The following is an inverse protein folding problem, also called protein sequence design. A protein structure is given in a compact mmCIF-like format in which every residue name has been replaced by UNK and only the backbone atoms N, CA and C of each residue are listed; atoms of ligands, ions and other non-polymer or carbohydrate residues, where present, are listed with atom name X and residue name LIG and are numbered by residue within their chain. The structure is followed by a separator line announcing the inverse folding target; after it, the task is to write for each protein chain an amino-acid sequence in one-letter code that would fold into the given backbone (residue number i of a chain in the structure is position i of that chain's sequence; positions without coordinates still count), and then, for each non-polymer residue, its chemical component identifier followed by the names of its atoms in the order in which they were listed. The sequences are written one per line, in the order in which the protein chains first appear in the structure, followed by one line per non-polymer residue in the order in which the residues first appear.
data_IF_308412794647
#
_entry.id   IF_308412794647
#
_cell.length_a   1.000
_cell.length_b   1.000
_cell.length_c   1.000
_cell.angle_alpha   90.00
_cell.angle_beta   90.00
_cell.angle_gamma   90.00
#
_symmetry.space_group_name_H-M   'P 1'
#
loop_
_entity.id
_entity.type
_entity.pdbx_description
1 polymer ?
#
# COMPACT_ATOMS: atom_id res chain seq x y z
N UNK A 1 23.50 7.71 -19.93
CA UNK A 1 24.53 7.87 -18.76
C UNK A 1 25.00 9.29 -18.33
N UNK A 2 24.96 10.53 -19.41
CA UNK A 2 25.42 11.89 -19.27
C UNK A 2 24.40 12.51 -17.54
N UNK A 3 23.06 11.93 -17.60
CA UNK A 3 22.73 12.21 -16.59
C UNK A 3 22.77 11.83 -15.70
N UNK A 4 23.53 10.71 -15.45
CA UNK A 4 23.92 10.10 -14.13
C UNK A 4 25.27 10.62 -13.86
N UNK A 5 26.21 10.55 -14.83
CA UNK A 5 27.25 11.46 -14.68
C UNK A 5 27.26 12.45 -13.76
N UNK A 6 26.31 13.42 -14.38
CA UNK A 6 25.83 14.68 -13.79
C UNK A 6 25.45 15.22 -12.26
N UNK A 7 24.29 13.77 -12.58
CA UNK A 7 24.24 13.32 -10.96
C UNK A 7 24.71 13.28 -9.80
N UNK A 8 25.87 12.15 -10.13
CA UNK A 8 27.26 11.69 -9.32
C UNK A 8 28.22 12.83 -9.51
N UNK A 9 28.27 14.02 -10.17
CA UNK A 9 29.27 14.79 -10.20
C UNK A 9 28.81 15.95 -9.67
N UNK A 10 27.50 16.62 -9.66
CA UNK A 10 26.40 17.43 -8.46
C UNK A 10 26.43 16.97 -6.85
N UNK A 11 26.71 15.28 -6.37
CA UNK A 11 26.53 15.07 -5.47
C UNK A 11 27.80 15.30 -5.17
N UNK A 12 29.14 14.54 -5.75
CA UNK A 12 30.71 15.01 -4.99
C UNK A 12 30.95 16.56 -4.94
N UNK A 13 30.30 17.16 -5.86
CA UNK A 13 30.48 18.91 -5.43
C UNK A 13 29.43 19.68 -4.45
N UNK A 14 28.29 18.73 -4.13
CA UNK A 14 27.41 19.29 -3.11
C UNK A 14 27.77 18.81 -1.93
N UNK A 15 29.03 17.78 -2.11
CA UNK A 15 29.53 17.09 -0.64
C UNK A 15 29.11 17.80 0.64
N UNK A 16 30.05 18.77 0.89
CA UNK A 16 30.26 19.82 1.95
C UNK A 16 28.96 20.19 2.19
N UNK A 17 28.19 20.63 1.39
CA UNK A 17 26.74 21.67 1.53
C UNK A 17 26.06 20.64 2.19
N UNK A 18 26.02 19.03 1.55
CA UNK A 18 25.05 18.19 2.36
C UNK A 18 25.54 17.82 3.78
N UNK A 19 26.88 17.97 3.99
CA UNK A 19 27.36 17.21 5.43
C UNK A 19 26.62 18.51 6.00
N UNK A 20 27.27 19.88 5.93
CA UNK A 20 26.57 20.92 6.75
C UNK A 20 25.17 20.67 6.52
N UNK A 21 24.01 20.49 6.11
CA UNK A 21 22.60 20.42 6.27
C UNK A 21 22.17 19.04 6.90
N UNK A 22 22.75 18.02 6.72
CA UNK A 22 22.72 16.64 7.38
C UNK A 22 23.55 16.54 8.60
N UNK A 23 24.14 17.73 8.99
CA UNK A 23 24.52 17.81 10.45
C UNK A 23 23.72 18.04 11.50
N UNK A 24 22.48 19.16 10.98
CA UNK A 24 21.30 19.15 11.81
C UNK A 24 20.67 17.75 12.13
N UNK A 25 19.98 17.18 13.21
CA UNK A 25 19.97 15.75 13.62
C UNK A 25 17.95 15.60 12.84
N UNK A 26 17.51 16.83 12.60
CA UNK A 26 16.23 16.85 11.97
C UNK A 26 16.49 15.92 10.64
N UNK A 27 17.63 16.62 9.56
CA UNK A 27 17.88 16.10 8.41
C UNK A 27 18.44 15.10 8.64
N UNK A 28 19.33 14.90 9.27
CA UNK A 28 19.53 13.11 9.19
C UNK A 28 18.92 12.56 9.67
N UNK A 29 17.38 12.44 10.51
CA UNK A 29 16.35 11.50 10.59
C UNK A 29 15.93 11.60 9.26
N UNK A 30 15.38 12.47 8.97
CA UNK A 30 14.45 12.56 7.77
C UNK A 30 14.83 12.19 6.35
N UNK A 31 16.38 12.37 6.24
CA UNK A 31 16.99 11.56 5.19
C UNK A 31 17.17 9.98 5.36
N UNK A 32 17.37 9.38 6.88
CA UNK A 32 17.30 8.21 6.92
C UNK A 32 16.26 7.97 6.90
N UNK A 33 14.83 8.33 7.60
CA UNK A 33 13.57 7.27 6.57
C UNK A 33 13.81 7.66 5.30
N UNK A 34 13.68 8.74 4.56
CA UNK A 34 13.29 8.73 3.25
C UNK A 34 14.41 7.78 2.55
N UNK A 35 15.45 7.64 2.83
CA UNK A 35 16.48 6.02 2.09
C UNK A 35 15.95 5.36 2.64
N UNK A 36 15.36 4.53 3.94
CA UNK A 36 14.84 3.56 4.24
C UNK A 36 13.73 3.20 3.59
N UNK A 37 12.84 4.05 3.86
CA UNK A 37 11.50 3.80 2.71
C UNK A 37 11.65 3.35 1.06
N UNK A 38 12.51 4.46 0.82
CA UNK A 38 12.79 4.35 -0.73
C UNK A 38 12.95 2.72 -1.10
N UNK A 39 14.70 2.65 -0.15
CA UNK A 39 15.14 1.14 -0.42
C UNK A 39 14.29 0.15 -0.08
N UNK A 40 13.93 -0.15 0.76
CA UNK A 40 12.49 -1.46 1.25
C UNK A 40 11.19 -1.50 0.39
N UNK A 41 11.42 -0.59 -0.63
CA UNK A 41 9.64 0.00 -1.15
C UNK A 41 10.35 -0.67 -2.35
N UNK A 42 11.44 -0.29 -3.27
CA UNK A 42 11.95 -0.37 -4.63
C UNK A 42 11.74 -1.74 -4.88
N UNK A 43 12.34 -3.10 -4.48
CA UNK A 43 11.90 -4.51 -4.70
C UNK A 43 11.14 -4.94 -4.91
N UNK A 44 9.95 -4.37 -4.11
CA UNK A 44 8.67 -5.00 -4.54
C UNK A 44 7.81 -4.17 -5.23
N UNK A 45 8.19 -3.07 -5.32
CA UNK A 45 7.73 -2.33 -6.71
C UNK A 45 8.06 -2.46 -7.68
N UNK A 46 9.47 -3.61 -8.02
CA UNK A 46 10.01 -3.82 -8.99
C UNK A 46 9.34 -5.45 -9.69
N UNK A 47 9.35 -6.28 -8.23
CA UNK A 47 8.30 -7.00 -8.27
C UNK A 47 6.92 -6.82 -9.06
N UNK A 48 6.17 -5.94 -8.19
CA UNK A 48 4.96 -5.50 -9.09
C UNK A 48 4.59 -5.23 -10.18
N UNK A 49 5.69 -4.63 -10.83
CA UNK A 49 5.62 -3.90 -12.19
C UNK A 49 6.27 -5.01 -12.85
N UNK A 50 6.97 -5.71 -12.33
CA UNK A 50 7.29 -7.22 -13.49
C UNK A 50 5.84 -8.00 -13.46
N UNK A 51 4.92 -8.14 -12.66
CA UNK A 51 4.14 -8.70 -12.57
C UNK A 51 2.97 -8.49 -13.74
N UNK A 52 2.74 -6.92 -13.33
CA UNK A 52 1.95 -5.79 -13.95
C UNK A 52 2.58 -6.31 -15.38
N UNK A 53 3.53 -5.67 -16.15
CA UNK A 53 4.42 -6.30 -16.99
C UNK A 53 4.09 -7.66 -17.61
N UNK A 54 3.85 -8.77 -16.85
CA UNK A 54 4.32 -9.63 -17.35
C UNK A 54 2.55 -10.26 -17.53
N UNK A 55 1.58 -9.25 -16.94
CA UNK A 55 -0.40 -9.70 -17.06
C UNK A 55 -0.07 -8.79 -18.30
N UNK A 56 0.66 -7.48 -18.76
CA UNK A 56 0.81 -6.86 -20.14
C UNK A 56 1.10 -8.32 -21.70
N UNK A 57 2.21 -8.73 -21.25
CA UNK A 57 3.02 -9.25 -22.10
C UNK A 57 2.95 -10.50 -22.53
N UNK A 58 2.42 -11.21 -21.61
CA UNK A 58 1.18 -13.03 -21.87
C UNK A 58 -0.03 -13.25 -21.43
N UNK A 59 -0.51 -12.33 -20.61
CA UNK A 59 -2.00 -13.32 -20.28
C UNK A 59 -2.82 -12.07 -21.45
N UNK A 60 -3.85 -13.01 -22.18
CA UNK A 60 -5.13 -12.74 -23.06
C UNK A 60 -5.72 -11.22 -22.42
N UNK A 61 -6.58 -10.26 -23.35
CA UNK A 61 -7.26 -9.76 -22.66
C UNK A 61 -8.57 -10.64 -22.44
N UNK A 62 -9.34 -10.46 -21.34
CA UNK A 62 -10.24 -11.12 -20.68
C UNK A 62 -10.21 -11.92 -19.94
N UNK A 63 -8.76 -12.63 -20.09
CA UNK A 63 -8.49 -14.43 -19.71
C UNK A 63 -8.42 -14.03 -18.18
N UNK A 64 -8.15 -13.20 -17.01
CA UNK A 64 -8.12 -13.26 -15.58
C UNK A 64 -9.71 -12.69 -15.77
N UNK A 65 -10.38 -11.88 -16.24
CA UNK A 65 -11.79 -11.43 -15.99
C UNK A 65 -12.83 -12.85 -16.14
N UNK A 66 -12.00 -14.28 -17.18
CA UNK A 66 -13.11 -15.12 -17.58
C UNK A 66 -13.01 -16.25 -16.23
N UNK A 67 -11.39 -16.27 -15.75
CA UNK A 67 -11.64 -17.58 -14.06
C UNK A 67 -12.14 -16.58 -13.39
N UNK A 68 -12.54 -15.05 -13.36
CA UNK A 68 -13.30 -14.56 -11.45
C UNK A 68 -14.57 -14.88 -12.51
N UNK A 69 -15.54 -15.27 -11.24
CA UNK A 69 -17.19 -15.32 -11.20
C UNK A 69 -17.82 -14.33 -12.04
N UNK A 70 -18.51 -14.83 -13.15
CA UNK A 70 -19.26 -13.52 -14.02
C UNK A 70 -20.14 -12.38 -12.77
N UNK A 71 -20.79 -13.19 -11.59
CA UNK A 71 -21.08 -11.96 -10.67
C UNK A 71 -20.30 -11.26 -9.47
N UNK A 72 -20.09 -9.64 -10.23
CA UNK A 72 -19.46 -9.09 -9.31
C UNK A 72 -18.92 -8.96 -7.48
N UNK A 73 -20.25 -9.23 -6.99
CA UNK A 73 -20.23 -9.49 -5.57
C UNK A 73 -19.23 -10.95 -5.34
N UNK A 74 -19.45 -12.05 -6.34
CA UNK A 74 -18.65 -12.93 -6.17
C UNK A 74 -17.13 -12.96 -6.57
N UNK A 75 -17.01 -12.32 -7.63
CA UNK A 75 -15.70 -11.81 -7.95
C UNK A 75 -14.70 -11.13 -6.49
N UNK A 76 -15.28 -10.43 -6.08
CA UNK A 76 -14.60 -9.45 -4.84
C UNK A 76 -13.82 -10.46 -4.24
N UNK A 77 -14.86 -11.39 -3.44
CA UNK A 77 -14.62 -12.14 -2.32
C UNK A 77 -13.02 -13.12 -3.25
N UNK A 78 -13.44 -13.65 -4.32
CA UNK A 78 -12.32 -14.62 -5.22
C UNK A 78 -11.24 -14.19 -5.43
N UNK A 79 -11.09 -12.20 -5.73
CA UNK A 79 -10.25 -11.57 -5.76
C UNK A 79 -9.55 -11.35 -4.46
N UNK A 80 -9.58 -10.96 -3.52
CA UNK A 80 -9.52 -10.61 -2.38
C UNK A 80 -8.97 -11.66 -1.76
N UNK A 81 -8.84 -13.06 -2.33
CA UNK A 81 -8.86 -14.40 -1.58
C UNK A 81 -7.53 -14.79 -2.95
N UNK A 82 -7.55 -14.19 -3.77
CA UNK A 82 -6.40 -14.28 -4.90
C UNK A 82 -4.91 -13.19 -4.60
N UNK A 83 -5.73 -12.20 -3.66
CA UNK A 83 -4.64 -11.14 -3.27
C UNK A 83 -3.61 -11.66 -1.90
N UNK A 84 -4.41 -12.28 -1.27
CA UNK A 84 -4.23 -12.92 0.36
C UNK A 84 -3.08 -13.88 -0.19
N UNK A 85 -2.97 -14.54 -1.06
CA UNK A 85 -2.08 -15.30 -1.70
C UNK A 85 -1.35 -15.19 -2.29
N UNK A 86 -1.03 -14.07 -3.12
CA UNK A 86 0.67 -12.94 -3.09
C UNK A 86 1.42 -12.49 -2.38
N UNK A 87 2.41 -13.14 -2.43
CA UNK A 87 3.61 -12.17 -1.58
C UNK A 87 3.41 -10.88 -2.35
N UNK A 88 3.17 -9.46 -1.77
CA UNK A 88 2.89 -8.20 -2.33
C UNK A 88 3.06 -7.10 -1.39
N UNK A 89 3.73 -5.74 -1.45
CA UNK A 89 3.51 -4.75 -0.66
C UNK A 89 2.56 -4.34 -1.65
N UNK A 90 2.13 -2.72 -0.63
CA UNK A 90 1.32 -2.01 -1.46
C UNK A 90 1.54 -1.35 -2.12
N UNK A 91 2.91 -1.17 -2.53
CA UNK A 91 3.59 -0.38 -3.49
C UNK A 91 3.31 -1.11 -4.95
N UNK A 92 3.73 -2.35 -4.94
CA UNK A 92 3.74 -3.60 -6.31
C UNK A 92 2.18 -3.62 -6.30
N UNK A 93 1.18 -3.81 -5.58
CA UNK A 93 -0.24 -3.79 -5.57
C UNK A 93 -1.05 -2.89 -6.34
N UNK A 94 -0.51 -2.17 -6.05
CA UNK A 94 -1.21 -0.45 -7.66
C UNK A 94 -1.56 -0.74 -9.16
N UNK A 95 0.74 -1.72 -9.18
CA UNK A 95 0.11 -1.28 -10.86
C UNK A 95 -0.77 -2.61 -11.30
N UNK A 96 -0.59 -3.42 -10.66
CA UNK A 96 -1.16 -4.73 -10.96
C UNK A 96 -2.07 -4.42 -10.72
N UNK A 97 -3.13 -3.86 -9.82
CA UNK A 97 -4.46 -4.01 -10.04
C UNK A 97 -4.97 -2.89 -11.14
N UNK A 98 -3.94 -1.97 -11.50
CA UNK A 98 -4.99 -1.06 -12.39
C UNK A 98 -4.48 -1.66 -13.60
N UNK A 99 -3.74 -2.56 -13.92
CA UNK A 99 -3.30 -3.32 -15.24
C UNK A 99 -4.97 -4.55 -15.27
N UNK A 100 -5.18 -4.69 -13.89
CA UNK A 100 -6.35 -6.06 -13.55
C UNK A 100 -7.44 -5.10 -14.55
N UNK A 101 -7.50 -3.36 -14.12
CA UNK A 101 -8.76 -3.00 -14.68
C UNK A 101 -8.53 -2.96 -15.70
N UNK A 102 -7.29 -2.41 -16.24
CA UNK A 102 -7.34 -1.96 -17.58
C UNK A 102 -7.23 -3.90 -18.54
N UNK A 103 -7.44 -4.75 -18.00
CA UNK A 103 -7.67 -6.19 -19.30
C UNK A 103 -9.08 -6.58 -18.56
N UNK A 104 -9.89 -5.85 -18.36
CA UNK A 104 -11.49 -6.06 -18.00
C UNK A 104 -11.76 -6.58 -16.99
N UNK A 105 -10.74 -6.69 -15.53
CA UNK A 105 -11.08 -6.94 -14.19
C UNK A 105 -12.50 -6.00 -13.56
N UNK A 106 -13.48 -5.84 -13.26
CA UNK A 106 -14.04 -5.39 -12.39
C UNK A 106 -13.32 -4.36 -11.39
N UNK A 107 -13.10 -3.10 -10.90
CA UNK A 107 -12.88 -2.37 -10.55
C UNK A 107 -12.60 -2.48 -8.85
N UNK A 108 -14.09 -2.91 -8.86
CA UNK A 108 -14.44 -3.44 -7.30
C UNK A 108 -13.63 -4.80 -7.16
N UNK A 109 -13.41 -6.05 -8.10
CA UNK A 109 -12.58 -7.07 -7.57
C UNK A 109 -11.32 -6.63 -7.66
N UNK A 110 -10.70 -5.53 -8.77
CA UNK A 110 -9.53 -5.30 -8.79
C UNK A 110 -9.16 -4.54 -7.33
N UNK A 111 -9.75 -3.45 -6.40
CA UNK A 111 -9.55 -3.04 -5.44
C UNK A 111 -9.66 -3.98 -4.27
N UNK A 112 -10.01 -4.91 -3.86
CA UNK A 112 -10.41 -5.87 -3.39
C UNK A 112 -9.25 -7.01 -3.00
N UNK A 113 -8.87 -7.05 -4.14
CA UNK A 113 -7.25 -7.81 -4.64
C UNK A 113 -6.05 -6.70 -4.11
N UNK A 114 -6.39 -5.26 -4.77
CA UNK A 114 -5.48 -4.59 -4.07
C UNK A 114 -5.47 -4.05 -2.50
N UNK A 115 -6.04 -4.05 -1.77
CA UNK A 115 -6.11 -4.21 -0.24
C UNK A 115 -6.10 -5.42 0.39
N UNK A 116 -6.04 -6.52 -0.54
CA UNK A 116 -5.94 -7.77 0.71
C UNK A 116 -4.66 -8.11 0.31
N UNK A 117 -3.91 -7.62 -0.62
CA UNK A 117 -2.77 -8.51 -0.92
C UNK A 117 -1.24 -8.23 0.03
N UNK A 118 -1.49 -6.23 0.07
CA UNK A 118 -0.26 -6.28 1.40
C UNK A 118 -0.71 -6.49 2.85
N UNK A 119 -2.07 -6.47 2.86
CA UNK A 119 -2.89 -6.62 4.37
C UNK A 119 -2.80 -7.77 5.06
N UNK A 120 -2.85 -8.93 4.05
CA UNK A 120 -2.57 -11.00 4.69
C UNK A 120 -2.08 -11.64 3.50
N UNK A 121 -1.05 -11.06 3.21
CA UNK A 121 -0.04 -12.59 2.50
C UNK A 121 0.77 -12.82 3.78
N UNK A 122 1.28 -14.24 3.58
CA UNK A 122 1.81 -14.77 4.12
C UNK A 122 3.13 -14.73 4.84
N UNK A 123 3.78 -13.44 4.54
CA UNK A 123 4.88 -12.78 4.90
C UNK A 123 4.43 -11.70 6.15
N UNK A 124 3.45 -11.27 6.29
CA UNK A 124 2.80 -10.28 6.75
C UNK A 124 1.68 -11.41 8.34
N UNK A 125 1.60 -12.08 8.04
CA UNK A 125 0.88 -13.17 9.11
C UNK A 125 1.82 -13.72 9.50
N UNK A 126 2.72 -13.70 8.72
CA UNK A 126 4.37 -14.80 9.84
C UNK A 126 4.88 -13.58 10.67
N UNK A 127 5.07 -12.17 9.94
CA UNK A 127 5.80 -11.56 11.08
C UNK A 127 4.57 -10.67 12.10
N UNK A 128 3.27 -11.45 11.84
CA UNK A 128 2.32 -10.25 13.16
C UNK A 128 2.45 -11.63 13.77
N UNK A 129 2.84 -12.72 13.54
CA UNK A 129 2.97 -14.01 14.87
C UNK A 129 4.12 -14.34 15.27
N UNK A 130 5.39 -13.68 15.00
CA UNK A 130 7.00 -13.58 15.37
C UNK A 130 6.42 -12.50 16.37
N UNK A 131 5.78 -11.27 16.04
CA UNK A 131 6.04 -9.57 16.85
C UNK A 131 4.48 -9.85 17.71
N UNK A 132 4.18 -10.85 17.64
CA UNK A 132 3.48 -11.04 19.16
C UNK A 132 2.86 -12.67 19.79
N UNK A 133 4.53 -12.79 20.33
CA UNK A 133 4.41 -14.17 20.61
C UNK A 133 3.50 -14.96 21.29
N UNK A 134 2.94 -15.90 21.50
CA UNK A 134 1.49 -16.69 22.39
C UNK A 134 0.47 -15.90 22.26
N UNK A 135 0.00 -15.66 21.15
CA UNK A 135 -1.10 -14.03 20.82
C UNK A 135 -1.85 -14.78 19.22
N UNK A 136 -2.11 -16.01 19.23
CA UNK A 136 -2.55 -16.11 17.56
C UNK A 136 -3.37 -15.88 17.30
N UNK A 137 -4.48 -15.42 18.47
CA UNK A 137 -5.43 -14.41 18.45
C UNK A 137 -5.30 -12.93 17.15
N UNK A 138 -4.49 -12.53 17.30
CA UNK A 138 -3.88 -11.58 17.12
C UNK A 138 -3.53 -11.82 15.43
N UNK A 139 -3.20 -13.11 14.57
CA UNK A 139 -2.79 -13.03 13.24
C UNK A 139 -4.66 -13.93 12.88
N UNK A 140 -5.28 -13.95 13.59
CA UNK A 140 -6.48 -14.61 13.23
C UNK A 140 -7.21 -12.95 12.82
N UNK A 141 -7.14 -12.09 14.27
CA UNK A 141 -7.98 -10.71 14.05
C UNK A 141 -7.59 -10.15 12.90
N UNK A 142 -6.22 -10.04 12.62
CA UNK A 142 -5.46 -8.99 11.44
C UNK A 142 -5.81 -9.68 9.91
N UNK A 143 -5.72 -11.31 9.92
CA UNK A 143 -6.57 -11.89 8.96
C UNK A 143 -7.91 -11.59 8.65
N UNK A 144 -8.81 -12.25 9.62
CA UNK A 144 -10.13 -11.72 9.59
C UNK A 144 -10.48 -10.43 9.24
N UNK A 145 -9.86 -9.50 10.08
CA UNK A 145 -10.03 -8.04 9.93
C UNK A 145 -9.97 -7.34 8.31
N UNK A 146 -8.71 -7.80 8.17
CA UNK A 146 -7.96 -7.38 6.81
C UNK A 146 -9.01 -7.67 5.18
N UNK A 147 -9.62 -9.30 5.59
CA UNK A 147 -10.47 -9.86 4.98
C UNK A 147 -11.53 -9.00 4.38
N UNK A 148 -12.31 -8.57 5.65
CA UNK A 148 -13.25 -8.52 5.74
C UNK A 148 -13.63 -6.62 5.00
N UNK A 149 -12.56 -6.33 5.71
CA UNK A 149 -12.03 -4.79 5.11
C UNK A 149 -12.02 -4.47 3.61
N UNK A 150 -11.06 -5.37 2.91
CA UNK A 150 -10.99 -5.45 1.53
C UNK A 150 -12.44 -5.87 0.76
N UNK A 151 -12.95 -7.26 1.03
CA UNK A 151 -14.56 -7.35 0.71
C UNK A 151 -15.22 -6.08 0.87
N UNK A 152 -15.43 -5.85 1.86
CA UNK A 152 -16.85 -4.32 1.92
C UNK A 152 -16.00 -3.53 1.66
N UNK A 153 -15.15 -3.12 1.63
CA UNK A 153 -14.62 -1.77 0.19
C UNK A 153 -14.84 -2.41 -1.17
N UNK A 154 -14.41 -3.17 -1.62
CA UNK A 154 -14.37 -3.46 -2.62
C UNK A 154 -16.21 -3.80 -3.05
N UNK A 155 -17.32 -4.31 -2.21
CA UNK A 155 -18.79 -4.31 -2.65
C UNK A 155 -19.12 -2.94 -2.46
N UNK A 156 -18.52 -1.88 -0.95
CA UNK A 156 -19.25 -0.62 -1.44
C UNK A 156 -18.75 -0.24 -2.52
N UNK A 157 -17.88 -0.34 -3.23
CA UNK A 157 -17.37 -0.12 -4.96
C UNK A 157 -18.45 -0.41 -5.62
N UNK A 158 -18.84 -1.68 -5.57
CA UNK A 158 -20.09 -1.58 -6.49
C UNK A 158 -21.06 -0.88 -6.22
N UNK A 159 -21.51 -0.88 -4.87
CA UNK A 159 -22.82 -0.23 -4.37
C UNK A 159 -22.73 1.36 -4.86
N UNK A 160 -21.41 1.94 -5.00
CA UNK A 160 -21.31 3.89 -4.52
C UNK A 160 -19.98 4.16 -5.37
N UNK A 161 -19.57 3.17 -6.24
CA UNK A 161 -17.97 3.02 -6.79
C UNK A 161 -18.46 3.96 -8.47
N UNK A 162 -17.98 4.57 -8.71
CA UNK A 162 -17.75 5.46 -9.19
C UNK A 162 -16.44 5.67 -10.47
N UNK A 163 -16.55 4.67 -11.75
CA UNK A 163 -15.75 4.54 -12.26
C UNK A 163 -15.51 5.39 -13.24
N UNK A 164 -16.24 6.46 -13.67
CA UNK A 164 -16.18 7.72 -14.00
C UNK A 164 -14.68 8.75 -13.71
N UNK A 165 -14.70 8.25 -12.19
CA UNK A 165 -13.15 9.47 -11.57
C UNK A 165 -11.85 8.50 -12.02
N UNK A 166 -12.09 7.09 -12.44
CA UNK A 166 -10.87 6.56 -12.81
C UNK A 166 -10.40 7.25 -14.11
N UNK A 167 -9.12 7.86 -13.66
CA UNK A 167 -8.59 8.16 -15.15
C UNK A 167 -8.32 6.95 -16.00
N UNK A 168 -8.84 6.32 -16.41
CA UNK A 168 -8.49 5.23 -17.64
C UNK A 168 -7.02 5.91 -18.82
N UNK A 169 -6.02 5.79 -18.04
CA UNK A 169 -5.16 6.29 -19.52
C UNK A 169 -4.73 4.93 -19.94
N UNK A 170 -5.21 4.57 -20.66
CA UNK A 170 -5.27 3.59 -21.74
C UNK A 170 -3.50 3.71 -22.12
N UNK A 171 -2.87 2.69 -21.07
CA UNK A 171 -2.15 2.10 -21.71
C UNK A 171 -1.78 1.58 -23.17
N UNK A 172 -0.98 2.52 -24.42
CA UNK A 172 -0.63 2.14 -25.32
C UNK A 172 -0.46 0.66 -25.44
N UNK A 173 -1.56 0.11 -25.95
CA UNK A 173 -1.04 -1.35 -26.33
C UNK A 173 -0.46 -1.03 -27.61
N UNK A 174 0.94 -0.96 -27.39
CA UNK A 174 1.83 -1.08 -28.62
C UNK A 174 1.65 -2.77 -29.25
N UNK A 175 0.65 -2.75 -30.51
CA UNK A 175 0.82 -3.58 -31.34
C UNK A 175 1.94 -4.84 -31.81
N UNK A 176 2.77 -3.36 -31.73
CA UNK A 176 3.95 -4.12 -32.81
C UNK A 176 5.53 -4.17 -32.34
N UNK A 177 5.64 -5.58 -31.66
CA UNK A 177 6.23 -5.75 -30.87
C UNK A 177 6.73 -7.22 -30.69
N UNK A 178 7.62 -7.99 -30.38
CA UNK A 178 7.72 -9.27 -29.61
C UNK A 178 7.14 -8.93 -28.14
N UNK A 179 6.84 -10.27 -27.68
CA UNK A 179 6.23 -10.25 -26.05
C UNK A 179 7.41 -9.83 -24.81
N UNK A 180 8.74 -9.77 -25.59
CA UNK A 180 9.47 -9.31 -24.48
C UNK A 180 10.24 -8.15 -25.29
N UNK A 181 9.74 -7.21 -25.59
CA UNK A 181 9.36 -5.40 -26.32
C UNK A 181 8.47 -5.09 -24.98
N UNK A 182 7.18 -5.86 -25.38
CA UNK A 182 5.96 -5.22 -24.72
C UNK A 182 6.06 -5.06 -23.38
N UNK A 183 6.90 -7.01 -22.66
CA UNK A 183 7.39 -6.87 -21.30
C UNK A 183 8.13 -5.38 -21.10
N UNK A 184 9.03 -5.45 -21.55
CA UNK A 184 10.10 -4.40 -21.32
C UNK A 184 9.67 -2.75 -21.10
N UNK A 185 8.96 -2.45 -22.08
CA UNK A 185 8.50 -1.36 -22.61
C UNK A 185 7.33 -1.00 -20.95
N UNK A 186 6.36 -1.75 -21.11
CA UNK A 186 5.41 -1.95 -19.56
C UNK A 186 6.08 -1.86 -18.56
N UNK A 187 6.77 -2.64 -18.07
CA UNK A 187 7.74 -2.75 -17.10
C UNK A 187 8.37 -1.39 -16.96
N UNK A 188 9.27 -0.68 -17.37
CA UNK A 188 9.77 0.69 -17.58
C UNK A 188 8.59 1.69 -17.84
N UNK A 189 7.71 2.15 -18.27
CA UNK A 189 6.61 2.68 -18.03
C UNK A 189 6.13 2.43 -16.78
N UNK A 190 5.10 1.47 -15.97
CA UNK A 190 5.10 1.06 -14.98
C UNK A 190 5.91 1.49 -13.71
N UNK A 191 7.12 1.59 -13.87
CA UNK A 191 8.35 1.66 -12.80
C UNK A 191 8.53 3.28 -12.74
N UNK A 192 8.94 4.04 -14.11
CA UNK A 192 9.03 5.36 -14.10
C UNK A 192 8.06 5.93 -13.20
N UNK A 193 6.50 5.67 -13.93
CA UNK A 193 5.70 6.32 -13.77
C UNK A 193 5.39 6.15 -12.16
N UNK A 194 5.19 4.64 -11.58
CA UNK A 194 4.89 4.26 -9.87
C UNK A 194 6.23 4.49 -9.02
N UNK A 195 7.76 4.60 -9.47
CA UNK A 195 9.04 5.32 -8.85
C UNK A 195 8.69 6.47 -8.68
N UNK A 196 8.47 7.12 -9.26
CA UNK A 196 7.68 8.67 -9.23
C UNK A 196 7.14 9.20 -7.89
N UNK A 197 5.94 8.36 -8.30
CA UNK A 197 4.87 8.83 -6.97
C UNK A 197 5.82 8.21 -5.75
N UNK A 198 6.51 6.67 -5.71
CA UNK A 198 7.06 6.56 -4.45
C UNK A 198 8.06 7.16 -4.00
N UNK A 199 8.91 7.60 -4.70
CA UNK A 199 9.50 8.66 -4.45
C UNK A 199 9.16 10.32 -3.74
N UNK A 200 8.20 10.51 -4.05
CA UNK A 200 7.04 11.72 -3.83
C UNK A 200 6.74 11.40 -2.16
N UNK A 201 5.53 10.17 -2.60
CA UNK A 201 5.23 9.85 -0.80
C UNK A 201 6.28 9.20 0.06
N UNK A 202 7.70 8.44 -0.51
CA UNK A 202 8.45 8.97 0.59
C UNK A 202 8.88 9.53 1.37
N UNK A 203 8.93 10.97 0.68
CA UNK A 203 9.36 12.44 1.14
C UNK A 203 8.18 13.24 1.73
N UNK A 204 7.09 12.97 1.51
CA UNK A 204 6.04 13.31 2.52
C UNK A 204 5.94 12.46 3.50
N UNK A 205 6.13 11.00 4.06
CA UNK A 205 6.00 10.42 4.77
C UNK A 205 7.41 10.83 5.53
N UNK A 206 8.36 10.61 5.28
CA UNK A 206 9.58 11.21 6.11
C UNK A 206 9.76 12.39 6.36
N UNK A 207 8.75 13.51 6.05
CA UNK A 207 8.38 14.72 6.59
C UNK A 207 7.86 14.56 7.62
N UNK A 208 6.68 14.06 7.37
CA UNK A 208 5.53 14.08 8.38
C UNK A 208 5.90 13.18 9.31
N UNK A 209 6.73 12.43 9.48
CA UNK A 209 7.35 11.31 10.31
C UNK A 209 8.74 12.23 11.79
N UNK A 210 9.38 13.13 10.56
CA UNK A 210 10.33 14.06 11.51
C UNK A 210 9.69 15.08 11.75
N UNK A 211 8.10 15.42 11.54
CA UNK A 211 7.45 16.80 12.19
C UNK A 211 6.33 16.15 13.32
N UNK A 212 6.30 14.90 13.64
CA UNK A 212 5.69 14.08 14.77
C UNK A 212 6.11 13.78 15.48
N UNK A 213 5.98 14.33 16.94
CA UNK A 213 7.00 14.15 18.19
C UNK A 213 6.14 12.87 18.72
N UNK A 214 7.43 11.97 19.05
CA UNK A 214 6.37 11.09 20.03
C UNK A 214 5.59 11.26 21.30
N UNK A 215 6.22 12.46 21.40
CA UNK A 215 4.95 13.07 22.42
C UNK A 215 3.71 13.13 22.69
N UNK A 216 3.11 13.17 21.35
CA UNK A 216 1.81 13.79 20.89
C UNK A 216 1.23 12.39 20.69
N UNK A 217 1.98 11.20 20.50
CA UNK A 217 1.60 10.15 20.80
C UNK A 217 1.02 9.28 21.85
N UNK A 218 2.27 9.75 22.71
CA UNK A 218 1.92 8.99 24.07
C UNK A 218 0.45 10.08 24.71
N UNK A 219 0.70 11.63 24.60
CA UNK A 219 -0.59 12.49 25.30
C UNK A 219 -1.50 11.58 24.87
N UNK A 220 -1.98 11.14 24.10
CA UNK A 220 -3.26 10.52 23.33
C UNK A 220 -3.93 9.22 23.65
N UNK A 221 -2.66 8.17 24.01
CA UNK A 221 -3.33 7.14 24.91
C UNK A 221 -4.49 7.36 26.45
N UNK A 222 -5.48 7.49 25.53
CA UNK A 222 -6.97 7.40 26.31
C UNK A 222 -7.61 6.07 26.17
N UNK A 223 -7.52 5.20 27.48
CA UNK A 223 -8.83 4.18 27.30
C UNK A 223 -10.13 4.34 26.34
N UNK A 224 -10.50 3.25 25.86
CA UNK A 224 -11.82 3.64 24.82
C UNK A 224 -11.37 3.52 23.33
N UNK A 225 -12.70 3.78 22.48
CA UNK A 225 -12.74 3.27 21.25
C UNK A 225 -12.04 4.28 20.42
N UNK A 226 -11.60 5.77 20.79
CA UNK A 226 -10.94 6.86 20.37
C UNK A 226 -9.78 6.40 20.07
N UNK A 227 -8.87 5.36 21.25
CA UNK A 227 -7.82 4.69 20.90
C UNK A 227 -7.43 3.89 19.31
N UNK A 228 -8.47 3.45 18.65
CA UNK A 228 -8.67 2.85 17.62
C UNK A 228 -8.50 3.93 16.18
N UNK A 229 -8.98 4.98 16.36
CA UNK A 229 -9.40 5.93 15.07
C UNK A 229 -7.29 6.49 15.92
N UNK A 230 -7.03 6.48 16.51
CA UNK A 230 -5.89 7.76 16.96
C UNK A 230 -4.96 6.54 16.06
N UNK A 231 -4.62 5.19 16.25
CA UNK A 231 -3.77 4.38 15.66
C UNK A 231 -3.98 4.12 14.74
N UNK A 232 -5.61 3.94 13.84
CA UNK A 232 -5.58 4.12 12.52
C UNK A 232 -4.62 4.97 11.69
N UNK A 233 -4.95 6.76 12.24
CA UNK A 233 -4.66 7.97 11.54
C UNK A 233 -2.92 7.89 11.48
N UNK A 234 -2.32 7.25 13.20
CA UNK A 234 -0.97 7.11 13.03
C UNK A 234 -0.47 6.34 11.95
N UNK A 235 -1.00 5.01 11.93
CA UNK A 235 -0.46 4.46 10.81
C UNK A 235 -0.64 4.89 9.47
N UNK A 236 -1.52 5.92 9.26
CA UNK A 236 -1.80 6.50 7.61
C UNK A 236 -0.39 7.53 7.62
N UNK A 237 -0.27 7.90 8.74
CA UNK A 237 0.76 9.63 9.01
C UNK A 237 2.74 8.47 8.99
N UNK A 238 2.46 7.57 9.77
CA UNK A 238 3.55 6.44 9.51
C UNK A 238 4.03 5.94 8.89
N UNK A 239 3.11 5.44 7.62
CA UNK A 239 3.52 4.59 6.29
C UNK A 239 4.50 3.37 6.24
N UNK A 240 4.40 2.80 7.44
CA UNK A 240 5.41 1.63 7.52
C UNK A 240 5.17 0.85 6.93
N UNK A 241 5.95 -0.04 5.95
CA UNK A 241 5.89 -1.55 5.17
C UNK A 241 4.99 -2.49 6.42
N UNK A 242 3.94 -3.06 5.60
CA UNK A 242 3.66 -4.13 6.34
C UNK A 242 3.85 -5.36 6.55
N UNK A 243 5.05 -5.40 6.72
CA UNK A 243 5.97 -6.73 7.73
C UNK A 243 6.45 -5.82 8.29
N UNK A 244 7.38 -4.39 8.53
CA UNK A 244 7.28 -4.04 9.94
C UNK A 244 6.62 -3.54 10.96
N UNK A 245 5.41 -3.20 10.47
CA UNK A 245 4.35 -2.70 11.38
C UNK A 245 3.69 -3.30 12.71
N UNK A 246 4.35 -4.52 12.28
CA UNK A 246 3.70 -5.33 13.46
C UNK A 246 5.05 -5.55 14.55
N UNK A 247 5.92 -5.33 14.47
CA UNK A 247 6.80 -5.14 15.18
C UNK A 247 6.65 -3.81 16.11
N UNK A 248 6.41 -2.33 15.33
CA UNK A 248 6.34 -1.27 15.75
C UNK A 248 4.91 -1.51 16.70
N UNK A 249 3.65 -2.14 15.96
CA UNK A 249 2.79 -2.32 16.97
C UNK A 249 2.76 -3.44 18.14
N UNK A 250 3.60 -4.20 18.31
CA UNK A 250 3.96 -4.84 19.58
C UNK A 250 4.64 -3.80 20.58
N UNK A 251 5.60 -2.98 20.19
CA UNK A 251 6.22 -2.46 21.04
C UNK A 251 5.17 -1.31 21.75
N UNK A 252 3.59 -0.95 21.36
CA UNK A 252 2.44 -0.15 21.66
C UNK A 252 1.81 -0.52 22.86
N UNK A 253 2.93 -1.03 23.55
CA UNK A 253 2.18 -1.32 25.07
C UNK A 253 0.87 -1.10 26.00
N UNK A 254 0.92 0.65 25.76
CA UNK A 254 -0.16 1.22 26.36
C UNK A 254 -1.27 1.25 25.33
N UNK A 255 -1.32 0.74 24.25
CA UNK A 255 -2.87 0.70 23.72
C UNK A 255 -3.43 -0.11 23.99
N UNK A 256 -4.65 -0.64 23.46
CA UNK A 256 -5.22 -2.01 23.39
C UNK A 256 -5.09 -2.39 22.12
N UNK A 257 -5.23 -4.48 22.43
CA UNK A 257 -4.96 -5.23 21.54
C UNK A 257 -5.95 -4.86 19.83
N UNK A 258 -6.98 -3.93 20.46
CA UNK A 258 -7.73 -3.51 18.83
C UNK A 258 -7.48 -2.25 18.46
N UNK A 259 -6.83 -1.55 19.46
CA UNK A 259 -6.37 -0.20 18.51
C UNK A 259 -4.88 -0.82 17.61
N UNK A 260 -4.48 -1.62 18.42
CA UNK A 260 -3.34 -2.35 17.27
C UNK A 260 -3.65 -2.94 16.16
N UNK A 261 -4.31 -3.52 16.67
CA UNK A 261 -5.29 -3.97 15.01
C UNK A 261 -5.94 -3.29 13.99
N UNK A 262 -5.98 -1.75 14.58
CA UNK A 262 -6.64 -0.88 13.49
C UNK A 262 -5.58 -0.74 12.90
N UNK A 263 -4.12 -0.26 13.79
CA UNK A 263 -2.66 0.20 13.13
C UNK A 263 -2.48 -0.23 12.36
N UNK A 264 -2.30 -2.00 12.07
CA UNK A 264 -1.91 -3.30 11.15
C UNK A 264 -2.72 -3.35 10.23
N UNK A 265 -4.25 -3.06 10.35
CA UNK A 265 -5.22 -3.13 9.08
C UNK A 265 -5.00 -1.62 8.15
N UNK A 266 -4.90 -0.95 9.02
CA UNK A 266 -5.60 0.45 8.59
C UNK A 266 -4.16 0.31 7.49
N UNK A 267 -2.90 1.02 7.87
CA UNK A 267 -1.36 0.80 7.04
C UNK A 267 -1.40 0.33 5.86
N UNK A 268 -1.55 -0.75 5.86
CA UNK A 268 -0.91 -1.75 4.59
C UNK A 268 -2.16 -1.12 3.54
N UNK A 269 -3.28 -0.36 3.78
CA UNK A 269 -4.64 -0.32 2.73
C UNK A 269 -4.45 1.56 2.88
N UNK A 270 -4.36 2.15 3.88
CA UNK A 270 -4.22 3.44 3.18
C UNK A 270 -2.68 4.03 4.10
N UNK A 271 -2.01 4.54 3.39
CA UNK A 271 -0.89 5.44 4.40
C UNK A 271 -0.57 6.44 2.85
N UNK A 272 0.48 7.52 3.38
CA UNK A 272 0.51 8.55 2.85
C UNK A 272 1.54 8.63 1.33
N UNK A 273 1.80 7.39 1.24
CA UNK A 273 2.49 6.54 -0.19
C UNK A 273 1.67 5.98 -0.86
N UNK A 274 0.89 5.29 -0.13
CA UNK A 274 0.06 4.74 -1.19
C UNK A 274 -0.99 5.27 -1.71
N UNK A 275 -1.28 6.68 -1.26
CA UNK A 275 -2.28 7.42 -1.60
C UNK A 275 -1.63 8.44 -2.58
N UNK A 276 -0.31 8.45 -2.49
CA UNK A 276 0.36 9.40 -4.01
C UNK A 276 0.55 8.38 -5.05
N UNK A 277 0.38 7.09 -4.77
CA UNK A 277 0.67 6.10 -5.76
C UNK A 277 -0.62 6.06 -6.21
N UNK A 278 -1.72 5.98 -6.04
CA UNK A 278 -3.28 5.69 -6.01
C UNK A 278 -3.46 6.98 -6.78
N UNK A 279 -3.15 8.18 -6.39
CA UNK A 279 -3.52 9.47 -7.18
C UNK A 279 -2.85 9.60 -8.32
N UNK A 280 -2.01 9.04 -8.67
CA UNK A 280 -0.91 9.25 -9.72
C UNK A 280 -1.50 7.93 -11.19
N UNK A 281 -1.97 7.08 -10.49
CA UNK A 281 -2.38 5.77 -11.21
C UNK A 281 -3.49 5.69 -11.56
N UNK A 282 -4.66 6.25 -10.68
CA UNK A 282 -6.15 5.96 -10.69
C UNK A 282 -6.86 7.61 -11.10
N UNK A 283 -5.72 8.63 -10.27
CA UNK A 283 -5.74 9.78 -10.13
C UNK A 283 -6.42 10.56 -9.19
N UNK A 284 -6.63 12.06 -8.68
CA UNK A 284 -6.32 12.67 -7.00
C UNK A 284 -7.68 12.24 -6.61
N UNK A 285 -8.99 12.48 -7.59
CA UNK A 285 -9.99 12.45 -7.08
C UNK A 285 -10.96 10.90 -6.54
N UNK A 286 -10.34 10.06 -7.45
CA UNK A 286 -10.22 8.87 -7.28
C UNK A 286 -9.79 8.35 -5.59
N UNK A 287 -8.68 8.84 -5.44
CA UNK A 287 -7.31 8.47 -4.37
C UNK A 287 -8.07 9.12 -3.32
N UNK A 288 -8.49 10.15 -3.32
CA UNK A 288 -9.11 10.85 -1.79
C UNK A 288 -10.12 10.08 -1.32
N UNK A 289 -11.30 10.03 -2.41
CA UNK A 289 -12.32 9.06 -2.23
C UNK A 289 -12.14 7.72 -1.73
N UNK A 290 -11.23 6.78 -2.55
CA UNK A 290 -10.91 5.59 -1.97
C UNK A 290 -10.42 5.58 -0.89
N UNK A 291 -9.12 6.14 -0.32
CA UNK A 291 -8.75 6.35 1.09
C UNK A 291 -9.42 6.88 2.20
N UNK A 292 -10.61 7.54 1.84
CA UNK A 292 -11.01 8.03 3.14
C UNK A 292 -12.29 6.78 3.65
N UNK A 293 -12.91 6.67 2.19
CA UNK A 293 -13.98 5.28 2.37
C UNK A 293 -12.90 3.90 2.58
N UNK A 294 -11.53 3.68 2.62
CA UNK A 294 -10.98 2.36 2.85
C UNK A 294 -10.70 2.09 4.25
N UNK A 295 -10.33 3.96 4.55
CA UNK A 295 -9.78 3.90 6.21
C UNK A 295 -10.94 3.91 7.35
N UNK A 296 -12.52 4.28 6.69
CA UNK A 296 -13.36 4.35 7.42
C UNK A 296 -13.75 2.59 7.26
N UNK A 297 -13.80 1.56 6.63
CA UNK A 297 -14.01 0.76 6.50
C UNK A 297 -13.25 -0.22 6.73
N UNK A 298 -11.90 -0.40 7.01
CA UNK A 298 -10.64 -0.79 7.76
C UNK A 298 -10.86 -0.19 9.40
N UNK A 299 -11.10 0.64 9.60
CA UNK A 299 -11.37 0.96 11.26
C UNK A 299 -12.29 0.28 12.14
N UNK A 300 -13.36 0.53 11.09
CA UNK A 300 -14.80 -0.03 11.59
C UNK A 300 -14.45 -1.88 11.33
N UNK A 301 -13.89 -2.46 10.54
CA UNK A 301 -13.61 -3.66 10.68
C UNK A 301 -12.83 -4.29 11.68
N UNK A 302 -12.01 -3.61 11.84
CA UNK A 302 -10.73 -3.40 13.18
C UNK A 302 -11.48 -3.61 14.26
N UNK A 303 -12.17 -2.59 14.61
CA UNK A 303 -12.66 -2.64 15.86
C UNK A 303 -13.50 -3.03 15.91
N UNK A 304 -14.71 -3.82 15.26
CA UNK A 304 -15.76 -4.91 15.24
C UNK A 304 -14.84 -5.87 15.89
N UNK A 305 -14.02 -6.34 14.51
CA UNK A 305 -13.57 -7.82 15.38
C UNK A 305 -12.31 -7.92 16.12
N UNK A 306 -11.45 -6.80 16.48
CA UNK A 306 -11.11 -6.69 18.04
C UNK A 306 -12.10 -6.82 19.19
N UNK A 307 -12.83 -6.28 18.80
CA UNK A 307 -13.93 -6.13 20.16
C UNK A 307 -14.47 -7.86 20.38
N UNK A 308 -14.34 -8.63 19.05
CA UNK A 308 -14.93 -10.12 19.08
C UNK A 308 -13.88 -10.83 19.88
N UNK A 309 -12.21 -10.92 19.27
CA UNK A 309 -11.75 -12.11 19.32
C UNK A 309 -10.61 -11.37 20.01
N UNK A 310 -10.35 -10.35 20.81
CA UNK A 310 -8.98 -9.73 21.42
C UNK A 310 -9.75 -9.21 22.73
#
# INVERSE_FOLDING_TARGET
MALVTALIVAAVLLRPALTGLLAHPAAANWATIFVAITIQATPFLVLGVAVSAAIAAFVPPGAIARMLPRRPVLAVPAAAAAGAALPGCECGSVPVAARLVSIGVTPAAAFAFLLSAPAINPVVLVSTAVAFPGRPMMVLARLSASLVASITMGLLWIARGRDDLLSARRLPVDEEGGRLTRFLATAQHDFLQAGGFLVIGAGAAATLQTLVPRDLVDSIARPGPISVLVLGVLAVLVSLCSEADAFVAAGLKQFSLTARLAFLVVGPMVDVKLFALQAGTFGPRFAWRFSLATFAVAVTSAGLIGWWLL
#
